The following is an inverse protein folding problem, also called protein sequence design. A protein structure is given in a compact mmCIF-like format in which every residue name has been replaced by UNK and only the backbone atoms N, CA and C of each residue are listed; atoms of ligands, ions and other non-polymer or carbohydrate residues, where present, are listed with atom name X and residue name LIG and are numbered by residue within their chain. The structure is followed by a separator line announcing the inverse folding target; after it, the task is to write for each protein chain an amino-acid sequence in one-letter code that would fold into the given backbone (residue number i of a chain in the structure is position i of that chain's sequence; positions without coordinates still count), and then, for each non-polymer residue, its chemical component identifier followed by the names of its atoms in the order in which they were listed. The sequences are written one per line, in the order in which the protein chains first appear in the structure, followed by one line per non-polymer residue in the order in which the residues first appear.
data_IF_144861047979
#
_entry.id   IF_144861047979
#
_cell.length_a   1.000
_cell.length_b   1.000
_cell.length_c   1.000
_cell.angle_alpha   90.00
_cell.angle_beta   90.00
_cell.angle_gamma   90.00
#
_symmetry.space_group_name_H-M   'P 1'
#
loop_
_entity.id
_entity.type
_entity.pdbx_description
1 polymer ?
#
# COMPACT_ATOMS: atom_id res chain seq x y z
N UNK A 1 -0.35 -8.59 -18.69
CA UNK A 1 -0.27 -7.30 -17.95
C UNK A 1 0.93 -7.85 -16.89
N UNK A 2 0.80 -8.67 -15.92
CA UNK A 2 1.58 -9.23 -15.05
C UNK A 2 2.95 -9.56 -15.52
N UNK A 3 3.15 -10.10 -16.04
CA UNK A 3 4.29 -10.79 -16.83
C UNK A 3 4.96 -9.43 -17.32
N UNK A 4 4.43 -8.48 -18.03
CA UNK A 4 5.20 -7.09 -18.54
C UNK A 4 5.79 -6.20 -16.85
N UNK A 5 4.72 -5.92 -16.19
CA UNK A 5 5.26 -5.11 -14.58
C UNK A 5 6.25 -5.77 -13.96
N UNK A 6 6.08 -7.62 -14.38
CA UNK A 6 6.85 -8.26 -13.47
C UNK A 6 8.41 -7.73 -13.74
N UNK A 7 8.62 -7.41 -14.95
CA UNK A 7 9.87 -8.23 -15.80
C UNK A 7 10.07 -9.14 -16.42
N UNK A 8 8.93 -9.77 -16.51
CA UNK A 8 9.11 -11.06 -17.29
C UNK A 8 8.89 -12.59 -16.06
N UNK A 9 9.27 -12.03 -15.01
CA UNK A 9 9.39 -12.85 -13.56
C UNK A 9 8.26 -13.61 -13.62
N UNK A 10 7.06 -13.17 -13.89
CA UNK A 10 5.70 -13.97 -13.52
C UNK A 10 5.07 -13.78 -14.83
N UNK A 11 4.11 -14.94 -15.25
CA UNK A 11 2.96 -15.23 -15.93
C UNK A 11 1.86 -15.98 -15.38
N UNK A 12 1.02 -14.94 -14.70
CA UNK A 12 -0.49 -15.49 -14.23
C UNK A 12 -1.08 -14.72 -14.31
N UNK A 13 -2.47 -14.89 -14.37
CA UNK A 13 -3.42 -13.29 -14.14
C UNK A 13 -3.45 -13.21 -12.42
N UNK A 14 -3.70 -12.08 -12.17
CA UNK A 14 -4.66 -11.57 -10.82
C UNK A 14 -5.79 -11.33 -11.00
N UNK A 15 -6.95 -12.25 -10.45
CA UNK A 15 -8.20 -11.65 -10.49
C UNK A 15 -8.63 -10.25 -9.78
N UNK A 16 -9.49 -9.56 -10.23
CA UNK A 16 -9.92 -8.21 -9.85
C UNK A 16 -11.44 -8.37 -8.91
N UNK A 17 -10.74 -8.74 -7.98
CA UNK A 17 -12.08 -9.64 -6.57
C UNK A 17 -12.58 -8.28 -5.91
N UNK A 18 -13.75 -8.41 -5.77
CA UNK A 18 -14.27 -6.99 -4.74
C UNK A 18 -15.43 -7.71 -3.83
N UNK A 19 -15.46 -6.91 -3.09
CA UNK A 19 -16.31 -7.09 -2.55
C UNK A 19 -18.75 -6.83 -3.23
N UNK A 20 -19.11 -7.63 -2.76
CA UNK A 20 -19.84 -6.99 -3.72
C UNK A 20 -21.12 -6.14 -3.51
N UNK A 21 -21.16 -5.66 -2.10
CA UNK A 21 -21.07 -3.99 -1.75
C UNK A 21 -20.88 -3.35 -2.44
N UNK A 22 -19.56 -3.57 -3.29
CA UNK A 22 -19.04 -2.38 -3.96
C UNK A 22 -19.77 -1.59 -4.97
N UNK A 23 -20.55 -2.89 -5.67
CA UNK A 23 -21.26 -3.15 -6.84
C UNK A 23 -22.82 -2.83 -7.14
N UNK A 24 -23.50 -2.79 -5.68
CA UNK A 24 -24.78 -2.22 -5.64
C UNK A 24 -24.93 -0.78 -5.70
N UNK A 25 -26.07 -0.92 -6.52
CA UNK A 25 -26.12 0.13 -7.46
C UNK A 25 -27.51 1.07 -6.41
N UNK A 26 -28.02 1.24 -5.05
CA UNK A 26 -28.59 1.16 -4.43
C UNK A 26 -27.61 2.40 -3.56
N UNK A 27 -25.98 2.66 -3.84
CA UNK A 27 -25.31 3.43 -3.45
C UNK A 27 -24.84 4.49 -4.43
N UNK A 28 -24.78 5.64 -4.23
CA UNK A 28 -24.10 7.19 -4.70
C UNK A 28 -23.64 7.43 -4.33
N UNK A 29 -22.52 7.02 -3.43
CA UNK A 29 -21.32 7.29 -2.77
C UNK A 29 -20.27 6.41 -1.80
N UNK A 30 -18.85 5.99 -2.64
CA UNK A 30 -18.80 4.95 -1.72
C UNK A 30 -17.32 5.90 -1.28
N UNK A 31 -17.30 5.97 -0.23
CA UNK A 31 -16.09 6.81 0.55
C UNK A 31 -15.19 5.81 1.08
N UNK A 32 -13.73 5.76 0.62
CA UNK A 32 -12.53 5.19 0.88
C UNK A 32 -11.83 5.77 1.59
N UNK A 33 -11.70 5.55 3.15
CA UNK A 33 -10.87 6.03 4.25
C UNK A 33 -9.56 5.67 4.23
N UNK A 34 -8.56 6.37 4.51
CA UNK A 34 -7.32 5.56 4.72
C UNK A 34 -5.86 6.34 5.08
N UNK A 35 -4.83 5.97 5.75
CA UNK A 35 -3.52 6.99 5.86
C UNK A 35 -3.14 6.39 4.54
N UNK A 36 -2.09 7.27 4.25
CA UNK A 36 -1.17 6.96 2.96
C UNK A 36 0.31 6.88 3.85
N UNK A 37 0.62 5.51 3.71
CA UNK A 37 2.33 5.25 4.54
C UNK A 37 3.01 4.44 3.97
N UNK A 38 4.43 4.83 4.10
CA UNK A 38 5.06 3.14 3.27
C UNK A 38 5.00 1.46 3.49
N UNK A 39 4.87 1.18 2.51
CA UNK A 39 3.86 -0.31 2.34
C UNK A 39 4.78 -1.22 1.78
N UNK A 40 5.70 -2.54 2.65
CA UNK A 40 6.60 -3.27 2.01
C UNK A 40 5.86 -4.04 0.36
N UNK A 41 4.69 -4.44 0.06
CA UNK A 41 4.27 -4.77 -0.50
C UNK A 41 3.94 -4.03 -1.77
N UNK A 42 3.27 -3.29 -1.30
CA UNK A 42 2.69 -2.27 -2.78
C UNK A 42 3.13 -0.61 -2.90
N UNK A 43 4.44 -0.78 -2.28
CA UNK A 43 4.70 0.80 -2.20
C UNK A 43 4.14 1.85 -0.94
N UNK A 44 3.12 2.32 -1.46
CA UNK A 44 2.69 3.24 -0.62
C UNK A 44 1.51 2.63 -0.13
N UNK A 45 0.64 2.27 0.54
CA UNK A 45 -1.08 2.23 1.36
C UNK A 45 -1.99 2.94 1.42
N UNK A 46 -2.95 2.45 1.40
CA UNK A 46 -4.04 3.72 0.88
C UNK A 46 -4.61 2.90 -0.75
N UNK A 47 -5.85 4.08 -1.21
CA UNK A 47 -6.24 4.23 -2.50
C UNK A 47 -6.91 2.87 -3.12
N UNK A 48 -6.46 2.03 -4.09
CA UNK A 48 -6.65 1.27 -4.35
C UNK A 48 -6.57 -0.06 -3.77
N UNK A 49 -5.33 0.40 -2.82
CA UNK A 49 -5.35 -1.16 -1.96
C UNK A 49 -6.41 -1.52 -1.07
N UNK A 50 -7.11 -0.39 -0.97
CA UNK A 50 -8.38 -0.64 -0.02
C UNK A 50 -9.31 -1.57 -0.73
N UNK A 51 -9.84 -0.71 -2.10
CA UNK A 51 -10.59 -1.83 -3.08
C UNK A 51 -10.03 -3.04 -3.24
N UNK A 52 -9.04 -3.42 -4.14
CA UNK A 52 -9.06 -4.85 -3.86
C UNK A 52 -7.85 -5.77 -3.38
N UNK A 53 -7.49 -4.97 -1.73
CA UNK A 53 -7.09 -5.99 -0.92
C UNK A 53 -7.95 -5.26 0.55
N UNK A 54 -8.01 -4.60 0.87
CA UNK A 54 -8.94 -4.19 1.90
C UNK A 54 -10.47 -4.94 2.12
N UNK A 55 -11.16 -4.78 0.69
CA UNK A 55 -12.27 -5.65 0.52
C UNK A 55 -12.53 -6.65 -0.59
N UNK A 56 -10.74 -7.14 -1.13
CA UNK A 56 -10.66 -7.92 -2.15
C UNK A 56 -10.46 -9.55 -1.84
N UNK A 57 -10.96 -10.16 -2.80
CA UNK A 57 -10.61 -11.79 -2.68
C UNK A 57 -9.44 -12.20 -2.27
N UNK A 58 -9.67 -13.43 -1.78
CA UNK A 58 -8.43 -13.96 -1.43
C UNK A 58 -7.41 -14.31 -2.63
N UNK A 59 -7.94 -14.80 -3.45
CA UNK A 59 -7.29 -15.29 -4.47
C UNK A 59 -6.05 -13.94 -5.20
N UNK A 60 -6.99 -12.60 -5.14
CA UNK A 60 -6.26 -11.42 -5.66
C UNK A 60 -5.24 -11.13 -5.07
N UNK A 61 -5.28 -11.13 -3.56
CA UNK A 61 -4.68 -10.55 -2.22
C UNK A 61 -3.16 -11.53 -2.92
N UNK A 62 -3.55 -12.63 -2.54
CA UNK A 62 -2.58 -13.65 -2.37
C UNK A 62 -1.43 -13.34 -3.61
N UNK A 63 -1.76 -13.31 -5.00
CA UNK A 63 -1.51 -12.96 -6.44
C UNK A 63 -0.86 -11.25 -6.01
N UNK A 64 -1.16 -10.56 -5.91
CA UNK A 64 -0.76 -9.22 -5.76
C UNK A 64 0.44 -9.40 -4.43
N UNK A 65 0.09 -10.26 -4.06
CA UNK A 65 1.34 -10.04 -2.44
C UNK A 65 2.86 -10.87 -3.06
N UNK A 66 2.60 -11.89 -3.69
CA UNK A 66 3.15 -12.89 -4.26
C UNK A 66 4.07 -11.88 -5.26
N UNK A 67 3.50 -11.45 -6.24
CA UNK A 67 4.15 -10.38 -7.31
C UNK A 67 4.73 -9.16 -7.00
N UNK A 68 4.90 -8.06 -5.54
CA UNK A 68 5.49 -7.83 -4.54
C UNK A 68 6.55 -8.28 -4.05
N UNK A 69 6.51 -9.52 -3.45
CA UNK A 69 7.78 -10.29 -2.97
C UNK A 69 8.49 -10.97 -3.64
N UNK A 70 7.84 -11.15 -5.07
CA UNK A 70 9.12 -11.66 -6.23
C UNK A 70 10.14 -10.51 -6.84
N UNK A 71 9.05 -9.18 -6.84
CA UNK A 71 9.57 -8.14 -7.45
C UNK A 71 10.94 -7.66 -6.73
N UNK A 72 10.65 -7.63 -5.24
CA UNK A 72 11.73 -7.05 -4.61
C UNK A 72 11.46 -5.99 -3.42
N UNK A 73 10.93 -5.89 -2.22
CA UNK A 73 10.79 -5.31 -1.60
C UNK A 73 11.38 -3.72 -1.21
N UNK A 74 12.97 -3.95 -1.56
CA UNK A 74 13.74 -2.96 -1.58
C UNK A 74 13.63 -1.71 -2.93
N UNK A 75 13.13 -2.58 -3.99
CA UNK A 75 12.49 -1.76 -5.26
C UNK A 75 11.28 -1.46 -4.88
N UNK A 76 10.08 -1.41 -4.00
CA UNK A 76 8.69 -1.20 -3.35
C UNK A 76 8.31 -0.18 -2.61
N UNK A 77 9.04 -0.49 -1.53
CA UNK A 77 8.81 0.61 -0.39
C UNK A 77 9.16 1.76 -0.70
N UNK A 78 7.65 2.07 -0.50
CA UNK A 78 7.77 3.86 -0.71
C UNK A 78 7.71 4.17 -1.76
N UNK A 79 7.23 3.81 -2.97
CA UNK A 79 7.41 3.66 -4.04
C UNK A 79 5.64 3.87 -4.61
N UNK A 80 4.92 5.14 -5.02
CA UNK A 80 3.49 5.48 -5.48
C UNK A 80 3.28 4.27 -6.47
N UNK A 81 3.99 4.42 -7.46
CA UNK A 81 4.28 3.68 -8.85
C UNK A 81 4.52 2.37 -8.78
N UNK A 82 4.25 1.45 -7.68
CA UNK A 82 5.01 0.11 -7.68
C UNK A 82 4.31 -1.13 -8.68
N UNK A 83 4.81 -1.93 -9.67
CA UNK A 83 4.29 -3.39 -9.94
C UNK A 83 2.82 -3.62 -9.49
N UNK A 84 2.76 -4.16 -8.22
CA UNK A 84 1.61 -4.08 -7.49
C UNK A 84 0.52 -2.95 -8.03
N UNK A 85 0.66 -2.17 -7.85
CA UNK A 85 0.09 -0.66 -7.75
C UNK A 85 -0.48 -0.79 -9.14
N UNK A 86 0.14 -0.80 -10.13
CA UNK A 86 0.30 -0.62 -11.56
C UNK A 86 -0.81 -1.78 -11.82
N UNK A 87 -0.75 -3.00 -11.25
CA UNK A 87 -1.84 -3.90 -11.71
C UNK A 87 -2.93 -3.57 -11.01
N UNK A 88 -3.06 -3.25 -9.72
CA UNK A 88 -4.40 -2.54 -8.70
C UNK A 88 -5.54 -1.60 -9.75
N UNK A 89 -4.33 -0.58 -10.26
CA UNK A 89 -4.50 0.42 -10.67
C UNK A 89 -5.36 0.31 -12.73
N UNK A 90 -4.68 -0.81 -12.81
CA UNK A 90 -5.36 -1.68 -13.79
C UNK A 90 -6.48 -2.01 -14.47
N UNK A 91 -6.72 -2.88 -13.14
CA UNK A 91 -7.90 -3.39 -12.38
C UNK A 91 -8.94 -2.24 -12.05
N UNK A 92 -8.91 -0.99 -11.68
CA UNK A 92 -9.38 -0.08 -11.56
C UNK A 92 -10.18 0.23 -12.51
N UNK A 93 -9.16 1.42 -13.58
CA UNK A 93 -9.82 1.34 -15.20
C UNK A 93 -10.92 0.49 -15.69
N UNK A 94 -10.08 -0.71 -15.91
CA UNK A 94 -11.01 -1.71 -16.48
C UNK A 94 -11.92 -2.31 -16.13
N UNK A 95 -12.37 -2.26 -14.76
CA UNK A 95 -13.60 -3.09 -14.11
C UNK A 95 -14.39 -2.04 -13.56
N UNK A 96 -13.72 -1.10 -12.48
CA UNK A 96 -14.52 -0.20 -11.25
C UNK A 96 -14.59 0.95 -11.71
N UNK A 97 -14.04 1.57 -13.06
CA UNK A 97 -14.06 2.93 -12.87
C UNK A 97 -15.00 3.42 -12.77
N UNK A 98 -16.16 3.15 -13.00
CA UNK A 98 -17.71 3.99 -13.16
C UNK A 98 -18.42 3.84 -12.04
N UNK A 99 -17.63 2.81 -10.91
CA UNK A 99 -17.86 3.13 -9.29
C UNK A 99 -17.67 4.84 -8.83
N UNK A 100 -18.55 5.21 -8.14
CA UNK A 100 -18.69 6.43 -7.31
C UNK A 100 -17.88 6.40 -6.39
N UNK A 101 -16.42 5.85 -6.29
CA UNK A 101 -15.46 6.55 -5.11
C UNK A 101 -14.81 7.49 -5.16
N UNK A 102 -14.70 7.93 -3.58
CA UNK A 102 -14.24 9.14 -3.76
C UNK A 102 -13.27 8.45 -2.42
N UNK A 103 -11.92 8.50 -2.95
CA UNK A 103 -10.51 8.64 -1.50
C UNK A 103 -10.41 9.65 -0.76
N UNK A 104 -10.59 9.26 0.60
CA UNK A 104 -9.70 10.27 1.28
C UNK A 104 -8.61 9.81 2.36
N UNK A 105 -7.90 10.22 1.80
CA UNK A 105 -6.22 9.93 1.94
C UNK A 105 -5.77 10.73 3.13
N UNK A 106 -5.53 10.06 4.49
CA UNK A 106 -5.03 10.98 5.49
C UNK A 106 -3.41 10.67 5.73
N UNK A 107 -2.76 11.83 5.72
CA UNK A 107 -1.34 11.57 6.68
C UNK A 107 -0.57 12.09 7.43
N UNK A 108 -0.45 11.01 8.50
CA UNK A 108 -0.19 11.19 9.97
C UNK A 108 1.27 11.43 9.75
N UNK A 109 1.69 11.88 10.68
CA UNK A 109 3.29 11.86 11.65
C UNK A 109 3.21 12.42 12.71
N UNK A 110 4.20 11.56 13.39
CA UNK A 110 4.70 12.38 14.73
C UNK A 110 5.19 13.31 15.07
N UNK A 111 4.59 14.22 15.88
CA UNK A 111 5.07 15.32 16.15
C UNK A 111 6.13 15.26 17.28
N UNK A 112 7.27 15.68 17.09
CA UNK A 112 9.10 15.23 17.61
C UNK A 112 8.54 15.64 19.09
N UNK A 113 7.92 16.85 19.38
CA UNK A 113 8.41 17.77 20.40
C UNK A 113 7.01 17.17 21.61
N UNK A 114 6.36 16.49 21.03
CA UNK A 114 4.55 16.19 21.45
C UNK A 114 4.34 14.73 22.08
N UNK A 115 5.58 14.17 21.16
CA UNK A 115 5.11 12.70 20.88
C UNK A 115 3.65 12.35 20.03
N UNK A 116 2.95 12.87 20.05
CA UNK A 116 1.41 12.97 19.33
C UNK A 116 1.65 12.62 17.83
N UNK A 117 0.52 11.54 17.47
CA UNK A 117 0.66 11.57 15.91
C UNK A 117 -0.61 13.06 15.52
N UNK A 118 -0.12 13.43 14.34
CA UNK A 118 -0.75 14.78 13.85
C UNK A 118 -1.26 14.61 12.73
N UNK A 119 -2.17 15.32 11.88
CA UNK A 119 -2.77 14.97 10.70
C UNK A 119 -2.15 15.97 10.01
N UNK A 120 -0.87 15.78 9.10
CA UNK A 120 0.00 16.78 8.09
C UNK A 120 -0.71 16.80 7.04
N UNK A 121 -1.68 16.00 6.21
CA UNK A 121 -2.12 16.34 4.92
C UNK A 121 -3.47 15.66 5.44
N UNK A 122 -4.43 15.99 4.12
CA UNK A 122 -5.73 15.74 3.44
C UNK A 122 -5.47 15.57 2.50
N UNK A 123 -5.61 15.01 1.70
CA UNK A 123 -5.93 14.65 0.10
C UNK A 123 -7.63 13.90 -0.09
N UNK A 124 -8.13 14.41 -0.80
CA UNK A 124 -9.79 13.83 -1.52
C UNK A 124 -9.44 13.65 -2.92
N UNK A 125 -10.33 12.78 -3.62
CA UNK A 125 -10.13 12.61 -5.27
C UNK A 125 -10.59 11.17 -5.47
N UNK A 126 -10.61 11.12 -6.64
CA UNK A 126 -10.80 10.16 -7.22
C UNK A 126 -9.76 9.49 -8.04
N UNK A 127 -9.07 9.93 -8.52
CA UNK A 127 -7.67 10.01 -8.88
C UNK A 127 -6.41 9.49 -8.55
N UNK A 128 -5.55 9.04 -9.68
CA UNK A 128 -3.95 8.70 -9.13
C UNK A 128 -3.16 10.06 -8.58
N UNK A 129 -3.57 10.99 -9.09
CA UNK A 129 -2.73 12.54 -8.81
C UNK A 129 -2.70 12.93 -7.24
N UNK A 130 -4.38 12.76 -7.14
CA UNK A 130 -4.49 12.61 -5.91
C UNK A 130 -3.95 11.65 -4.43
N UNK A 131 -3.72 10.97 -4.90
CA UNK A 131 -3.13 9.66 -4.09
C UNK A 131 -1.58 9.82 -4.30
N UNK A 132 -0.97 10.23 -5.47
CA UNK A 132 0.58 10.57 -5.70
C UNK A 132 1.29 11.83 -4.69
N UNK A 133 0.42 12.54 -4.77
CA UNK A 133 0.61 13.88 -3.84
C UNK A 133 0.44 13.57 -2.42
N UNK A 134 -0.40 12.84 -2.16
CA UNK A 134 -0.07 11.88 -0.39
C UNK A 134 1.21 11.09 -0.32
N UNK A 135 1.05 10.54 -1.07
CA UNK A 135 2.43 9.85 -1.06
C UNK A 135 3.72 9.91 -1.02
N UNK A 136 3.42 11.51 -2.16
CA UNK A 136 5.22 12.37 -1.52
C UNK A 136 4.84 13.06 -0.08
N UNK A 137 4.08 13.54 0.47
CA UNK A 137 4.12 13.85 1.61
C UNK A 137 4.26 12.98 2.67
N UNK A 138 3.65 11.70 2.28
CA UNK A 138 3.77 10.77 3.20
C UNK A 138 5.69 10.60 3.82
N UNK A 139 6.29 10.12 1.91
CA UNK A 139 7.22 10.08 2.24
C UNK A 139 8.56 11.10 3.13
N UNK A 140 7.85 12.45 3.09
CA UNK A 140 8.39 13.35 3.34
C UNK A 140 8.15 13.12 5.29
N UNK A 141 7.55 12.75 5.54
CA UNK A 141 7.38 12.79 7.21
C UNK A 141 7.15 11.84 7.83
N UNK A 142 7.34 10.54 7.14
CA UNK A 142 7.26 9.14 7.51
C UNK A 142 8.15 8.26 7.43
N UNK A 143 9.04 8.87 6.30
CA UNK A 143 10.56 8.23 5.71
C UNK A 143 11.82 8.88 6.13
N UNK A 144 12.54 8.19 6.75
CA UNK A 144 13.63 8.71 7.34
C UNK A 144 15.13 8.08 6.02
N UNK A 145 15.71 8.97 5.53
CA UNK A 145 16.67 8.67 4.82
C UNK A 145 17.79 8.63 5.28
N UNK A 146 18.96 7.60 5.40
CA UNK A 146 19.85 7.82 6.35
C UNK A 146 21.38 8.50 5.12
N UNK A 147 22.19 8.71 5.67
CA UNK A 147 23.82 9.77 5.08
C UNK A 147 24.03 8.26 4.19
N UNK A 148 24.00 7.06 4.69
CA UNK A 148 24.82 6.05 4.57
C UNK A 148 24.79 4.93 5.07
N UNK A 149 24.87 3.65 3.88
CA UNK A 149 24.00 2.35 4.63
C UNK A 149 24.57 1.92 5.94
N UNK A 150 23.27 1.77 6.06
CA UNK A 150 23.45 0.89 7.97
C UNK A 150 23.84 -1.27 7.50
N UNK A 151 25.16 -0.70 8.06
CA UNK A 151 25.75 -2.13 8.26
C UNK A 151 25.96 -3.17 9.20
N UNK A 152 25.28 -2.61 10.00
CA UNK A 152 24.60 -3.25 11.37
C UNK A 152 23.18 -3.21 11.76
N UNK A 153 22.38 -3.73 12.12
CA UNK A 153 21.09 -2.86 13.28
C UNK A 153 20.85 -4.31 14.34
N UNK A 154 19.90 -3.46 15.04
CA UNK A 154 18.88 -4.43 15.94
C UNK A 154 17.37 -4.32 15.84
N UNK A 155 16.92 -4.55 15.73
CA UNK A 155 15.43 -4.67 15.26
C UNK A 155 14.75 -5.24 16.12
N UNK A 156 14.35 -4.21 17.00
CA UNK A 156 13.09 -4.65 18.16
C UNK A 156 11.90 -4.90 17.69
N UNK A 157 11.15 -5.84 17.85
CA UNK A 157 9.52 -6.72 17.78
C UNK A 157 9.05 -6.40 18.69
N UNK A 158 7.86 -5.49 19.23
CA UNK A 158 7.30 -5.42 20.18
C UNK A 158 6.57 -6.21 20.00
N UNK A 159 6.49 -7.13 21.51
CA UNK A 159 5.67 -8.27 21.45
C UNK A 159 4.21 -7.86 21.64
N UNK A 160 3.54 -6.40 21.77
CA UNK A 160 2.35 -5.68 21.30
C UNK A 160 1.62 -5.89 20.43
N UNK A 161 2.64 -5.96 18.94
CA UNK A 161 2.23 -5.58 18.03
C UNK A 161 2.41 -6.80 17.14
N UNK A 162 3.36 -8.39 17.91
CA UNK A 162 3.49 -9.03 16.99
C UNK A 162 2.91 -10.84 17.77
N UNK A 163 1.65 -10.50 18.01
CA UNK A 163 0.59 -11.26 19.16
C UNK A 163 0.34 -12.37 18.44
N UNK A 164 0.13 -12.27 16.68
CA UNK A 164 0.22 -13.05 16.34
C UNK A 164 1.16 -14.16 14.88
N UNK A 165 0.57 -15.48 14.62
CA UNK A 165 1.83 -16.05 13.50
C UNK A 165 1.59 -15.16 12.73
N UNK A 166 0.86 -14.20 11.92
CA UNK A 166 0.94 -13.63 10.57
C UNK A 166 1.34 -12.23 11.39
N UNK A 167 1.88 -11.72 12.24
CA UNK A 167 2.09 -10.57 12.68
C UNK A 167 3.57 -10.76 12.93
N UNK A 168 3.71 -12.05 13.52
CA UNK A 168 5.26 -12.72 13.66
C UNK A 168 5.91 -12.51 11.97
N UNK A 169 5.18 -13.17 11.48
CA UNK A 169 5.84 -13.68 9.76
C UNK A 169 6.29 -11.37 9.57
N UNK A 170 5.18 -10.75 9.90
CA UNK A 170 5.74 -9.61 8.99
C UNK A 170 7.20 -8.65 9.94
N UNK A 171 7.80 -9.40 11.02
CA UNK A 171 9.17 -9.72 11.24
C UNK A 171 10.09 -9.68 10.45
N UNK A 172 9.58 -10.36 9.63
CA UNK A 172 11.12 -10.74 8.50
C UNK A 172 10.97 -9.15 7.24
N UNK A 173 10.11 -8.99 7.12
CA UNK A 173 9.82 -7.29 6.58
C UNK A 173 10.34 -6.53 7.48
N UNK A 174 10.03 -6.36 8.63
CA UNK A 174 11.17 -5.43 8.87
C UNK A 174 12.49 -5.16 9.50
N UNK A 175 13.01 -6.56 9.62
CA UNK A 175 14.28 -6.76 9.24
C UNK A 175 14.76 -6.32 8.06
N UNK A 176 14.28 -6.30 6.95
CA UNK A 176 14.76 -6.00 5.38
C UNK A 176 14.30 -4.91 5.07
N UNK A 177 13.36 -3.95 5.79
CA UNK A 177 13.32 -2.77 5.74
C UNK A 177 14.35 -1.96 6.35
N UNK A 178 15.02 -2.57 7.40
CA UNK A 178 16.04 -1.69 7.76
C UNK A 178 17.57 -2.16 7.16
N UNK A 179 17.47 -3.18 6.13
CA UNK A 179 18.59 -3.35 5.39
C UNK A 179 18.63 -2.86 4.11
N UNK A 180 17.14 -2.81 3.24
CA UNK A 180 17.16 -2.21 2.24
C UNK A 180 17.29 -0.18 2.45
#
# INVERSE_FOLDING_TARGET
YVKEVSEGKLDYSVPAQVNKLLLDPSFDLILSIGQVVPHEVIGMANYTKNIFVGVGGSEGINKSHYLGATYGMERIMGRADSPVRAVLEYARQNFIKDLPIIYIQTVLAKNESTGKMELRGLFIGDDFECFRRASELSLKVNFIMVEKPIRKCLVYLDPAEFKSTWLGNKAVYRTRMAIA
#
